data_IF_810260776445
#
_entry.id   IF_810260776445
#
_cell.length_a   1.000
_cell.length_b   1.000
_cell.length_c   1.000
_cell.angle_alpha   90.00
_cell.angle_beta   90.00
_cell.angle_gamma   90.00
#
_symmetry.space_group_name_H-M   'P 1'
#
loop_
_entity.id
_entity.type
_entity.pdbx_description
1 polymer ?
#
# COMPACT_ATOMS: atom_id res chain seq x y z
N UNK A 1 3.78 24.09 -3.03
CA UNK A 1 3.29 24.33 -1.88
C UNK A 1 2.59 23.91 -0.95
N UNK A 2 3.42 23.05 -0.09
CA UNK A 2 2.28 22.82 1.60
C UNK A 2 1.54 23.86 1.82
N UNK A 3 0.60 23.28 2.07
CA UNK A 3 -0.51 24.55 2.64
C UNK A 3 -0.07 25.09 3.78
N UNK A 4 0.10 26.61 3.61
CA UNK A 4 0.80 27.05 4.92
C UNK A 4 -0.13 28.36 5.50
N UNK A 5 -1.66 27.98 5.34
CA UNK A 5 -2.38 28.40 6.37
C UNK A 5 -2.92 27.37 7.28
N UNK A 6 -2.79 26.87 8.49
CA UNK A 6 -2.79 25.52 9.49
C UNK A 6 -4.42 26.26 9.78
N UNK A 7 -5.07 27.84 9.97
CA UNK A 7 -6.79 27.88 10.14
C UNK A 7 -7.60 27.90 9.68
N UNK A 8 -7.34 27.96 8.48
CA UNK A 8 -9.08 28.59 7.47
C UNK A 8 -9.48 26.82 6.95
N UNK A 9 -10.87 26.81 6.94
CA UNK A 9 -11.31 25.65 6.42
C UNK A 9 -10.85 25.12 5.36
N UNK A 10 -10.57 24.01 4.92
CA UNK A 10 -10.63 23.80 3.51
C UNK A 10 -11.00 24.32 2.22
N UNK A 11 -12.68 24.67 2.88
CA UNK A 11 -13.65 25.17 1.63
C UNK A 11 -13.23 26.63 1.19
N UNK A 12 -13.11 27.27 2.24
CA UNK A 12 -13.17 28.70 2.10
C UNK A 12 -11.30 29.12 1.68
N UNK A 13 -10.43 28.22 1.72
CA UNK A 13 -9.24 28.19 0.93
C UNK A 13 -9.65 27.82 -0.42
N UNK A 14 -10.15 27.11 -0.69
CA UNK A 14 -10.66 26.58 -1.99
C UNK A 14 -11.42 27.46 -2.79
N UNK A 15 -12.39 28.22 -2.31
CA UNK A 15 -13.32 29.48 -2.94
C UNK A 15 -12.02 30.57 -2.94
N UNK A 16 -11.27 30.80 -2.72
CA UNK A 16 -10.37 32.08 -2.47
C UNK A 16 -9.50 31.64 -3.93
N UNK A 17 -9.21 30.20 -3.82
CA UNK A 17 -7.74 29.52 -5.07
C UNK A 17 -9.18 30.10 -6.32
N UNK A 18 -10.11 29.53 -6.39
CA UNK A 18 -11.39 29.31 -7.45
C UNK A 18 -11.39 30.77 -8.25
N UNK A 19 -11.11 31.61 -6.92
CA UNK A 19 -11.96 33.02 -7.28
C UNK A 19 -10.87 33.45 -8.10
N UNK A 20 -9.44 33.20 -7.95
CA UNK A 20 -7.80 33.73 -8.29
C UNK A 20 -7.98 33.52 -9.51
N UNK A 21 -7.70 32.11 -9.55
CA UNK A 21 -7.57 31.24 -10.73
C UNK A 21 -8.43 30.98 -11.96
N UNK A 22 -9.65 31.11 -11.53
CA UNK A 22 -10.83 31.05 -12.81
C UNK A 22 -10.90 29.73 -13.21
N UNK A 23 -11.07 28.26 -12.13
CA UNK A 23 -10.84 27.61 -12.29
C UNK A 23 -11.33 26.30 -11.71
N UNK A 24 -12.31 25.32 -12.06
CA UNK A 24 -13.05 24.87 -10.74
C UNK A 24 -12.30 23.39 -10.18
N UNK A 25 -12.33 23.85 -8.68
CA UNK A 25 -10.97 23.09 -7.75
C UNK A 25 -11.86 22.28 -7.02
N UNK A 26 -11.20 21.12 -6.33
CA UNK A 26 -12.09 20.26 -5.69
C UNK A 26 -10.83 19.54 -4.68
N UNK A 27 -11.54 19.18 -3.52
CA UNK A 27 -10.62 18.13 -2.49
C UNK A 27 -11.17 16.80 -2.22
N UNK A 28 -11.64 15.89 -3.27
CA UNK A 28 -12.52 14.82 -3.29
C UNK A 28 -12.45 13.84 -2.35
N UNK A 29 -11.43 13.29 -2.01
CA UNK A 29 -10.98 12.42 -1.02
C UNK A 29 -9.66 13.12 0.13
N UNK A 30 -9.66 13.03 1.16
CA UNK A 30 -8.87 13.05 2.40
C UNK A 30 -8.81 11.35 3.30
N UNK A 31 -7.19 11.67 3.31
CA UNK A 31 -6.94 10.64 4.19
C UNK A 31 -5.59 10.98 5.22
N UNK A 32 -6.04 10.23 6.61
CA UNK A 32 -5.26 10.75 8.34
C UNK A 32 -5.16 8.81 8.76
N UNK A 33 -3.65 9.01 8.63
CA UNK A 33 -2.77 7.80 9.13
C UNK A 33 -2.80 8.26 10.96
N UNK A 34 -2.41 7.50 11.59
CA UNK A 34 -2.01 7.12 12.81
C UNK A 34 -0.70 5.69 12.55
N UNK A 35 0.55 6.27 13.77
CA UNK A 35 1.59 5.43 13.81
C UNK A 35 2.31 5.89 14.80
N UNK A 36 3.56 5.18 14.92
CA UNK A 36 4.81 5.51 15.69
C UNK A 36 5.74 6.57 14.89
N UNK A 37 5.63 5.81 13.28
CA UNK A 37 6.52 6.44 12.26
C UNK A 37 5.54 6.73 11.23
N UNK A 38 5.43 7.80 10.43
CA UNK A 38 4.86 8.22 9.30
C UNK A 38 6.02 8.48 7.89
N UNK A 39 5.76 7.61 6.97
CA UNK A 39 6.66 7.48 5.50
C UNK A 39 5.51 8.14 4.70
N UNK A 40 6.25 9.39 3.73
CA UNK A 40 5.72 9.69 2.75
C UNK A 40 6.44 9.60 1.41
N UNK A 41 5.51 9.49 0.22
CA UNK A 41 5.97 9.36 -0.94
C UNK A 41 5.59 10.22 -2.10
N UNK A 42 5.98 11.28 -2.71
CA UNK A 42 5.34 12.26 -3.81
C UNK A 42 6.00 11.45 -4.87
N UNK A 43 5.42 10.77 -6.15
CA UNK A 43 5.53 10.44 -7.61
C UNK A 43 5.09 11.93 -8.50
N UNK A 44 6.20 12.61 -9.00
CA UNK A 44 5.88 13.95 -9.47
C UNK A 44 4.75 14.73 -8.68
N UNK A 45 3.63 14.89 -9.80
CA UNK A 45 2.62 15.58 -9.32
C UNK A 45 1.42 14.86 -9.37
N UNK A 46 1.79 13.43 -9.72
CA UNK A 46 0.56 12.57 -10.00
C UNK A 46 -0.01 11.71 -8.85
N UNK A 47 1.03 11.79 -7.71
CA UNK A 47 0.68 10.19 -6.67
C UNK A 47 0.86 10.75 -5.33
N UNK A 48 0.58 10.26 -4.46
CA UNK A 48 0.97 11.18 -2.84
C UNK A 48 1.13 9.56 -2.44
N UNK A 49 1.75 9.69 -1.33
CA UNK A 49 1.47 7.87 -0.89
C UNK A 49 1.80 8.25 1.14
N UNK A 50 1.26 7.77 1.83
CA UNK A 50 1.38 7.88 2.99
C UNK A 50 1.47 6.15 4.05
N UNK A 51 2.67 6.28 4.47
CA UNK A 51 2.92 4.55 4.78
C UNK A 51 2.96 4.64 6.40
N UNK A 52 2.03 4.24 7.15
CA UNK A 52 2.12 4.17 8.62
C UNK A 52 3.22 2.76 9.48
N UNK A 53 4.05 3.02 10.44
CA UNK A 53 4.63 1.77 10.83
C UNK A 53 4.42 2.27 12.60
N UNK A 54 4.43 0.89 12.79
CA UNK A 54 4.24 0.35 14.45
C UNK A 54 5.12 -0.06 15.02
N UNK A 55 5.87 -0.14 16.39
CA UNK A 55 7.12 -0.60 16.93
C UNK A 55 8.01 -0.03 16.62
N UNK A 56 7.99 1.61 16.20
CA UNK A 56 9.27 2.13 15.94
C UNK A 56 9.15 3.46 16.84
N UNK A 57 10.70 3.32 17.98
CA UNK A 57 10.79 4.14 18.51
C UNK A 57 11.67 5.10 18.40
N UNK A 58 12.37 6.33 19.32
CA UNK A 58 13.29 7.22 18.60
C UNK A 58 15.14 6.85 17.94
N UNK A 59 14.81 5.57 18.51
CA UNK A 59 16.20 4.87 18.09
C UNK A 59 16.46 4.21 16.89
N UNK A 60 15.19 3.70 16.55
CA UNK A 60 14.86 2.88 15.31
C UNK A 60 14.30 3.67 14.28
N UNK A 61 13.53 5.22 14.54
CA UNK A 61 13.14 5.95 13.78
C UNK A 61 14.71 6.99 12.93
N UNK A 62 15.78 6.72 13.61
CA UNK A 62 16.73 7.26 13.57
C UNK A 62 18.35 6.37 12.56
N UNK A 63 17.19 5.05 12.73
CA UNK A 63 18.38 4.53 11.78
C UNK A 63 18.17 4.53 10.41
N UNK A 64 19.50 4.46 10.11
CA UNK A 64 19.30 4.75 8.15
C UNK A 64 19.06 3.48 7.35
N UNK A 65 18.80 2.36 8.19
CA UNK A 65 18.82 0.86 8.01
C UNK A 65 16.84 1.01 7.96
N UNK A 66 16.27 1.37 8.50
CA UNK A 66 14.50 1.74 9.15
C UNK A 66 14.20 3.09 8.29
N UNK A 67 15.11 4.16 7.81
CA UNK A 67 14.56 5.32 7.17
C UNK A 67 14.68 5.11 5.51
N UNK A 68 15.75 4.39 5.10
CA UNK A 68 16.23 3.69 3.95
C UNK A 68 14.11 2.80 3.53
N UNK A 69 14.19 1.44 4.30
CA UNK A 69 13.08 0.85 4.34
C UNK A 69 11.94 1.42 4.30
N UNK A 70 11.39 2.25 5.00
CA UNK A 70 10.36 3.01 5.35
C UNK A 70 10.00 4.12 4.17
N UNK A 71 11.02 4.37 3.37
CA UNK A 71 11.17 5.31 1.51
C UNK A 71 10.90 4.29 0.89
N UNK A 72 11.29 2.96 1.13
CA UNK A 72 11.05 1.72 0.28
C UNK A 72 9.93 1.41 -0.26
N UNK A 73 9.09 1.45 1.57
CA UNK A 73 7.82 0.98 1.10
C UNK A 73 6.74 1.79 0.47
N UNK A 74 6.75 3.50 0.68
CA UNK A 74 6.17 3.93 0.39
C UNK A 74 5.73 4.03 -0.77
N UNK A 75 7.55 4.13 -1.47
CA UNK A 75 7.51 3.97 -3.01
C UNK A 75 7.08 2.44 -4.03
N UNK A 76 7.05 1.42 -2.78
CA UNK A 76 6.34 0.17 -3.08
C UNK A 76 4.47 0.61 -3.45
N UNK A 77 4.65 0.89 -2.49
CA UNK A 77 2.91 1.17 -2.63
C UNK A 77 2.38 2.10 -3.32
N UNK A 78 3.24 3.38 -4.05
CA UNK A 78 2.78 4.02 -4.63
C UNK A 78 2.88 3.26 -6.00
N UNK A 79 4.37 2.49 -6.38
CA UNK A 79 4.47 1.68 -7.83
C UNK A 79 2.73 0.40 -8.02
N UNK A 80 3.06 -0.39 -6.78
CA UNK A 80 2.44 -1.64 -7.02
C UNK A 80 1.14 -1.05 -6.68
N UNK A 81 0.34 -0.23 -5.66
CA UNK A 81 -0.97 -0.15 -5.70
C UNK A 81 -1.77 -0.93 -5.04
N UNK A 82 -1.06 -1.53 -3.93
CA UNK A 82 -1.80 -2.81 -2.62
C UNK A 82 -3.17 -2.04 -2.42
N UNK A 83 -4.40 -2.52 -2.52
CA UNK A 83 -5.73 -2.53 -1.47
C UNK A 83 -5.62 -2.99 -0.09
N UNK A 84 -4.46 -4.24 0.59
CA UNK A 84 -4.90 -4.32 1.86
C UNK A 84 -2.89 -4.72 1.98
N UNK A 85 -2.81 -4.40 3.76
CA UNK A 85 -1.64 -4.56 4.44
C UNK A 85 -0.95 -6.03 4.23
N UNK A 86 -2.29 -6.60 4.61
CA UNK A 86 -1.92 -8.41 4.90
C UNK A 86 -3.75 -9.26 4.46
N UNK A 87 -3.39 -10.32 4.51
CA UNK A 87 -4.31 -11.67 3.49
C UNK A 87 -5.55 -11.44 4.34
N UNK A 88 -5.39 -11.15 6.44
CA UNK A 88 -6.33 -10.94 6.80
C UNK A 88 -7.23 -10.02 6.51
N UNK A 89 -7.00 -8.71 6.22
CA UNK A 89 -7.78 -7.95 5.76
C UNK A 89 -8.48 -7.51 4.64
N UNK A 90 -8.06 -8.81 3.46
CA UNK A 90 -9.31 -9.24 2.70
C UNK A 90 -10.51 -9.54 2.78
N UNK A 91 -11.37 -8.43 2.23
CA UNK A 91 -12.92 -9.57 2.84
C UNK A 91 -12.99 -10.65 2.32
N UNK A 92 -13.76 -11.36 3.11
CA UNK A 92 -13.94 -13.12 2.69
C UNK A 92 -14.55 -12.87 1.39
N UNK A 93 -15.54 -12.09 1.18
CA UNK A 93 -16.35 -12.18 -0.58
C UNK A 93 -15.46 -12.16 -1.59
N UNK A 94 -14.67 -11.29 -1.53
CA UNK A 94 -13.44 -10.73 -2.12
C UNK A 94 -12.68 -11.80 -2.72
N UNK A 95 -12.44 -12.76 -1.52
CA UNK A 95 -11.48 -14.18 -1.86
C UNK A 95 -12.50 -15.38 -2.48
N UNK A 96 -13.52 -15.35 -1.85
CA UNK A 96 -14.45 -16.76 -2.64
C UNK A 96 -15.38 -16.12 -4.18
N UNK A 97 -15.36 -14.98 -4.63
CA UNK A 97 -15.13 -14.18 -5.27
C UNK A 97 -14.35 -15.04 -6.74
N UNK A 98 -12.88 -14.69 -6.24
CA UNK A 98 -11.81 -14.75 -7.10
C UNK A 98 -11.57 -16.57 -7.12
N UNK A 99 -11.69 -17.00 -6.05
CA UNK A 99 -11.63 -18.26 -6.10
C UNK A 99 -12.94 -19.13 -7.26
N UNK A 100 -13.77 -18.23 -7.10
CA UNK A 100 -15.16 -18.74 -7.83
C UNK A 100 -14.43 -18.61 -9.29
N UNK A 101 -13.96 -17.73 -9.44
CA UNK A 101 -13.82 -17.50 -10.63
C UNK A 101 -12.47 -18.09 -11.21
N UNK A 102 -11.47 -18.42 -10.68
CA UNK A 102 -10.39 -19.65 -11.09
C UNK A 102 -11.20 -21.42 -10.67
N UNK A 103 -12.31 -21.48 -10.54
CA UNK A 103 -12.83 -22.66 -10.57
C UNK A 103 -13.51 -22.75 -11.84
N UNK A 104 -14.30 -21.88 -12.21
CA UNK A 104 -14.86 -21.81 -13.15
C UNK A 104 -14.23 -21.78 -14.80
N UNK A 105 -12.96 -20.70 -14.49
CA UNK A 105 -12.01 -21.35 -15.73
C UNK A 105 -11.57 -22.64 -15.79
N UNK A 106 -11.83 -23.44 -15.27
CA UNK A 106 -10.85 -24.86 -15.18
C UNK A 106 -12.27 -25.90 -14.96
N UNK A 107 -13.41 -25.68 -15.50
CA UNK A 107 -14.63 -26.40 -15.71
C UNK A 107 -14.53 -27.23 -16.84
N UNK A 108 -14.57 -28.38 -17.17
CA UNK A 108 -14.53 -29.75 -18.24
C UNK A 108 -12.82 -29.42 -18.50
N UNK A 109 -11.70 -29.19 -17.29
CA UNK A 109 -10.69 -29.31 -18.11
C UNK A 109 -10.05 -31.08 -17.77
N UNK A 110 -10.86 -31.61 -17.34
CA UNK A 110 -10.76 -33.36 -17.33
C UNK A 110 -9.61 -34.02 -16.27
N UNK A 111 -9.26 -32.83 -15.08
CA UNK A 111 -8.15 -32.63 -14.46
C UNK A 111 -8.68 -33.13 -13.05
N UNK A 112 -7.62 -34.15 -11.97
CA UNK A 112 -8.26 -34.55 -10.93
C UNK A 112 -8.09 -33.34 -10.22
N UNK A 113 -9.37 -33.68 -9.40
CA UNK A 113 -9.85 -32.49 -8.13
C UNK A 113 -8.73 -31.77 -7.24
N UNK A 114 -7.38 -33.03 -7.03
CA UNK A 114 -6.64 -32.47 -6.61
C UNK A 114 -5.65 -31.65 -7.07
N UNK A 115 -5.62 -31.72 -8.40
CA UNK A 115 -4.68 -30.79 -9.44
C UNK A 115 -5.65 -29.30 -9.42
N UNK A 116 -6.66 -29.46 -9.83
CA UNK A 116 -7.33 -28.39 -9.61
C UNK A 116 -7.10 -26.91 -8.37
N UNK A 117 -7.48 -28.12 -7.06
CA UNK A 117 -7.33 -27.64 -6.51
C UNK A 117 -5.82 -26.58 -6.02
N UNK A 118 -5.00 -26.94 -6.28
CA UNK A 118 -3.85 -26.85 -6.29
C UNK A 118 -3.59 -25.60 -7.09
N UNK A 119 -4.28 -25.37 -8.83
CA UNK A 119 -3.86 -24.58 -9.32
C UNK A 119 -4.90 -23.50 -8.74
N UNK A 120 -5.87 -23.49 -8.36
CA UNK A 120 -6.64 -22.51 -7.79
C UNK A 120 -6.09 -21.87 -6.63
N UNK A 121 -5.17 -22.65 -5.71
CA UNK A 121 -4.25 -22.46 -4.82
C UNK A 121 -3.60 -21.28 -5.16
N UNK A 122 -2.68 -21.63 -6.36
CA UNK A 122 -1.15 -20.54 -6.96
C UNK A 122 -2.25 -19.75 -7.66
N UNK A 123 -3.06 -19.88 -7.87
CA UNK A 123 -3.96 -18.37 -8.64
C UNK A 123 -4.71 -17.45 -7.26
N UNK A 124 -4.56 -17.90 -6.69
CA UNK A 124 -5.13 -17.30 -5.35
C UNK A 124 -3.94 -16.84 -4.48
N UNK A 125 -3.20 -17.54 -4.80
CA UNK A 125 -1.39 -16.73 -4.43
C UNK A 125 -1.04 -15.32 -5.11
N UNK A 126 -1.53 -15.74 -6.41
CA UNK A 126 -0.94 -14.54 -7.73
C UNK A 126 -1.78 -13.78 -7.09
N UNK A 127 -3.12 -13.57 -6.80
CA UNK A 127 -3.83 -12.57 -6.54
C UNK A 127 -3.32 -11.57 -5.02
N UNK A 128 -3.19 -12.59 -4.34
CA UNK A 128 -2.54 -11.89 -2.71
C UNK A 128 -1.47 -10.82 -3.11
N UNK A 129 -0.33 -11.57 -4.29
CA UNK A 129 0.27 -11.12 -4.53
C UNK A 129 0.16 -9.70 -5.58
N UNK A 130 -0.84 -9.59 -5.92
CA UNK A 130 -1.08 -7.53 -6.76
C UNK A 130 -1.87 -7.01 -5.44
N UNK A 131 -2.65 -7.57 -4.54
CA UNK A 131 -4.03 -6.86 -3.73
C UNK A 131 -3.39 -6.85 -2.33
N UNK A 132 -2.42 -7.42 -1.76
CA UNK A 132 -1.60 -7.50 -0.35
C UNK A 132 0.05 -7.13 -0.52
N UNK A 133 -0.14 -5.92 0.38
CA UNK A 133 1.13 -5.51 0.14
C UNK A 133 2.43 -6.37 0.53
N UNK A 134 2.09 -6.62 1.66
CA UNK A 134 3.28 -7.87 2.88
C UNK A 134 3.58 -9.36 1.57
N UNK A 135 2.47 -9.66 0.58
CA UNK A 135 2.64 -10.70 -0.25
C UNK A 135 3.50 -10.48 -1.61
N UNK A 136 3.60 -8.93 -1.77
CA UNK A 136 4.14 -8.12 -3.24
C UNK A 136 5.42 -8.50 -2.62
N UNK A 137 5.87 -8.95 -4.58
CA UNK A 137 7.62 -8.67 -4.62
C UNK A 137 7.90 -7.43 -4.28
N UNK A 138 8.99 -7.17 -3.83
CA UNK A 138 9.66 -5.79 -3.96
C UNK A 138 10.07 -5.29 -5.51
N UNK A 139 9.53 -4.04 -5.25
CA UNK A 139 10.06 -3.43 -6.80
C UNK A 139 11.37 -3.14 -6.74
N UNK A 140 12.60 -3.01 -5.65
CA UNK A 140 13.70 -3.17 -6.20
C UNK A 140 13.89 -4.96 -6.92
N UNK A 141 15.01 -4.86 -8.13
CA UNK A 141 15.53 -5.08 -8.73
C UNK A 141 16.41 -5.96 -8.01
N UNK A 142 17.40 -6.02 -7.54
CA UNK A 142 18.15 -6.21 -6.35
C UNK A 142 17.74 -6.87 -5.25
N UNK A 143 16.41 -6.91 -4.68
CA UNK A 143 15.80 -7.72 -3.38
C UNK A 143 14.23 -8.15 -4.34
N UNK A 144 13.98 -8.34 -5.91
CA UNK A 144 12.72 -8.86 -6.48
C UNK A 144 12.65 -10.21 -5.93
N UNK A 145 13.26 -11.23 -5.57
CA UNK A 145 12.68 -12.24 -4.99
C UNK A 145 11.87 -12.41 -3.59
N UNK A 146 12.09 -11.40 -3.05
CA UNK A 146 12.04 -11.02 -1.57
C UNK A 146 10.44 -10.32 -1.65
N UNK A 147 9.73 -10.96 -0.92
CA UNK A 147 8.09 -10.82 -0.59
C UNK A 147 8.30 -8.92 0.69
N UNK A 148 7.55 -8.33 0.62
CA UNK A 148 7.83 -6.70 1.52
C UNK A 148 7.88 -7.51 3.24
N UNK A 149 6.96 -8.73 3.21
CA UNK A 149 7.06 -9.14 4.90
C UNK A 149 8.41 -9.88 4.60
N UNK A 150 9.49 -10.06 4.10
CA UNK A 150 10.60 -10.68 3.97
C UNK A 150 11.83 -9.32 4.33
N UNK A 151 11.21 -8.69 4.26
CA UNK A 151 11.82 -6.67 4.09
C UNK A 151 11.50 -6.31 5.46
N UNK A 152 10.10 -6.12 5.96
CA UNK A 152 9.74 -6.20 7.77
C UNK A 152 10.64 -6.86 7.99
N UNK A 153 10.92 -8.41 8.16
CA UNK A 153 11.80 -9.00 9.00
C UNK A 153 13.14 -8.75 9.35
N UNK A 154 13.69 -8.10 7.70
CA UNK A 154 14.69 -8.36 8.18
C UNK A 154 15.42 -6.56 8.54
N UNK A 155 14.49 -5.73 8.62
CA UNK A 155 14.99 -4.51 8.84
C UNK A 155 14.35 -4.19 10.52
N UNK A 156 13.78 -5.26 10.97
CA UNK A 156 13.20 -5.46 12.01
C UNK A 156 14.63 -6.71 13.15
N UNK A 157 15.37 -7.13 12.27
CA UNK A 157 15.93 -7.46 12.66
C UNK A 157 17.61 -6.61 12.76
N UNK A 158 17.75 -5.47 11.80
CA UNK A 158 19.08 -4.79 11.85
C UNK A 158 18.76 -4.19 12.54
N UNK A 159 17.43 -3.80 13.31
CA UNK A 159 16.84 -2.55 14.36
C UNK A 159 16.97 -2.89 15.71
N UNK A 160 16.77 -4.24 15.69
CA UNK A 160 15.95 -4.81 17.59
C UNK A 160 15.24 -4.78 17.72
N UNK A 161 14.33 -4.04 16.82
CA UNK A 161 12.83 -3.98 17.26
C UNK A 161 11.87 -4.21 16.68
N UNK A 162 10.71 -5.09 17.10
CA UNK A 162 9.77 -5.17 16.43
C UNK A 162 9.13 -4.03 15.57
N UNK A 163 9.31 -4.24 14.19
CA UNK A 163 8.63 -3.22 12.89
C UNK A 163 7.99 -3.93 12.18
N UNK A 164 6.17 -2.89 12.62
CA UNK A 164 5.20 -3.39 11.31
C UNK A 164 4.55 -2.43 10.55
N UNK A 165 3.95 -2.43 9.31
CA UNK A 165 3.16 -1.76 8.44
C UNK A 165 2.10 -1.73 9.25
N UNK A 166 1.22 -0.86 9.37
CA UNK A 166 -0.06 -0.72 10.40
C UNK A 166 -1.28 -0.26 9.22
N UNK A 167 -1.13 0.53 8.56
CA UNK A 167 -1.76 1.30 7.29
C UNK A 167 -0.64 1.85 6.29
N UNK A 168 -1.71 2.53 5.15
CA UNK A 168 -1.19 3.24 3.87
C UNK A 168 -2.26 3.71 3.37
N UNK A 169 -2.00 4.60 2.57
CA UNK A 169 -3.06 5.97 1.82
C UNK A 169 -2.19 6.33 0.76
N UNK A 170 -2.92 5.79 -0.72
CA UNK A 170 -2.37 6.15 -1.71
C UNK A 170 -3.34 6.99 -2.82
N UNK A 171 -2.66 7.83 -3.32
CA UNK A 171 -3.81 8.91 -3.66
C UNK A 171 -3.15 8.99 -4.87
N UNK A 172 -4.00 8.90 -6.26
CA UNK A 172 -3.56 9.30 -7.49
C UNK A 172 -4.72 10.23 -7.90
N UNK A 173 -3.70 11.22 -8.71
CA UNK A 173 -4.70 12.60 -9.78
C UNK A 173 -5.41 11.72 -10.49
N UNK A 174 -6.40 11.49 -10.73
CA UNK A 174 -8.02 11.58 -11.51
C UNK A 174 -8.33 10.09 -10.97
N UNK A 175 -7.96 9.51 -9.87
CA UNK A 175 -8.75 7.91 -9.57
C UNK A 175 -9.88 9.11 -8.41
N UNK A 176 -10.99 8.06 -8.46
CA UNK A 176 -12.20 8.74 -7.95
C UNK A 176 -13.44 8.17 -8.37
#
# INVERSE_FOLDING_TARGET
ATLTAPDAPIGQRLSAAMAKVGENMAVPRTARLAGDYIASYIHFDKIGVLVAFGGVDDSTASADAFTTFANEIAMQVAAASPLYVSREEVPTEAREREKGIYRAQLEGSGKPAAVLDRIVEGKLGSFYEQVVLLDQPSIRPEKSKLKVADLVAEVAKVTGHPVRIVEFARFKVGEG
#
